data_IF_477717639866
#
_entry.id   IF_477717639866
#
_cell.length_a   1.000
_cell.length_b   1.000
_cell.length_c   1.000
_cell.angle_alpha   90.00
_cell.angle_beta   90.00
_cell.angle_gamma   90.00
#
_symmetry.space_group_name_H-M   'P 1'
#
loop_
_entity.id
_entity.type
_entity.pdbx_description
1 polymer ?
#
# COMPACT_ATOMS: atom_id res chain seq x y z
N UNK A 1 6.96 19.57 0.73
CA UNK A 1 5.36 19.33 0.65
C UNK A 1 5.13 18.40 2.03
N UNK A 2 4.28 17.81 2.06
CA UNK A 2 4.05 17.43 3.73
C UNK A 2 3.94 15.77 3.12
N UNK A 3 4.40 15.09 4.21
CA UNK A 3 3.61 13.71 4.76
C UNK A 3 2.08 13.74 4.30
N UNK A 4 0.89 14.54 4.67
CA UNK A 4 -0.16 14.30 3.89
C UNK A 4 -0.58 14.33 2.90
N UNK A 5 0.23 15.25 2.29
CA UNK A 5 0.31 15.20 0.79
C UNK A 5 0.84 13.99 0.51
N UNK A 6 1.70 13.14 0.28
CA UNK A 6 2.04 12.21 -0.16
C UNK A 6 1.23 10.76 0.39
N UNK A 7 1.07 11.06 1.69
CA UNK A 7 0.02 10.29 1.65
C UNK A 7 -1.39 10.06 0.97
N UNK A 8 -1.61 11.28 0.81
CA UNK A 8 -3.06 11.36 0.19
C UNK A 8 -2.93 11.25 -1.79
N UNK A 9 -1.79 11.51 -1.91
CA UNK A 9 -1.33 10.86 -3.48
C UNK A 9 -1.41 9.52 -3.62
N UNK A 10 -0.80 9.16 -2.06
CA UNK A 10 -0.31 7.39 -2.15
C UNK A 10 -1.55 6.48 -2.45
N UNK A 11 -3.02 7.57 -1.54
CA UNK A 11 -4.63 6.64 -1.72
C UNK A 11 -4.93 6.85 -2.82
N UNK A 12 -4.61 7.69 -3.59
CA UNK A 12 -5.43 8.00 -4.65
C UNK A 12 -4.45 6.89 -6.01
N UNK A 13 -3.73 6.98 -6.02
CA UNK A 13 -2.66 5.75 -6.92
C UNK A 13 -3.51 4.58 -6.10
N UNK A 14 -3.65 3.96 -5.00
CA UNK A 14 -3.76 3.25 -4.92
C UNK A 14 -5.63 3.22 -5.65
N UNK A 15 -6.41 3.94 -5.44
CA UNK A 15 -7.77 3.90 -5.79
C UNK A 15 -7.85 3.51 -7.50
N UNK A 16 -6.99 4.53 -7.95
CA UNK A 16 -7.19 4.01 -9.67
C UNK A 16 -5.89 3.00 -9.97
N UNK A 17 -5.22 2.38 -9.04
CA UNK A 17 -5.22 1.36 -9.71
C UNK A 17 -6.28 -0.20 -9.11
N UNK A 18 -6.63 0.39 -7.99
CA UNK A 18 -7.74 -0.86 -7.46
C UNK A 18 -9.01 -0.76 -7.84
N UNK A 19 -10.03 0.24 -8.26
CA UNK A 19 -11.14 0.66 -9.22
C UNK A 19 -11.53 -0.04 -9.95
N UNK A 20 -10.61 -0.15 -11.55
CA UNK A 20 -10.74 -0.65 -12.83
C UNK A 20 -11.24 -2.33 -12.24
N UNK A 21 -10.20 -2.99 -11.34
CA UNK A 21 -10.50 -4.14 -11.06
C UNK A 21 -11.57 -4.71 -10.30
N UNK A 22 -12.17 -4.02 -9.40
CA UNK A 22 -12.97 -3.88 -8.22
C UNK A 22 -14.22 -3.45 -8.53
N UNK A 23 -14.85 -2.61 -8.99
CA UNK A 23 -16.04 -1.94 -9.20
C UNK A 23 -17.16 -2.71 -9.93
N UNK A 24 -16.19 -4.04 -10.91
CA UNK A 24 -17.35 -4.93 -11.36
C UNK A 24 -17.46 -6.24 -10.53
N UNK A 25 -17.19 -6.11 -8.87
CA UNK A 25 -17.49 -7.67 -7.97
C UNK A 25 -18.49 -7.46 -8.07
N UNK A 26 -18.75 -9.11 -8.23
CA UNK A 26 -20.51 -9.31 -8.04
C UNK A 26 -21.09 -9.03 -6.44
N UNK A 27 -20.35 -8.69 -5.64
CA UNK A 27 -21.28 -7.78 -4.46
C UNK A 27 -21.03 -6.94 -4.05
N UNK A 28 -20.78 -5.92 -5.14
CA UNK A 28 -20.23 -4.56 -4.94
C UNK A 28 -19.18 -4.18 -4.70
N UNK A 29 -18.37 -3.26 -4.42
CA UNK A 29 -17.15 -2.72 -4.09
C UNK A 29 -17.49 -1.51 -3.15
N UNK A 30 -16.67 -1.45 -2.18
CA UNK A 30 -16.98 -0.28 -0.63
C UNK A 30 -15.60 0.57 -0.71
N UNK A 31 -14.80 1.46 -0.48
CA UNK A 31 -14.00 2.39 0.15
C UNK A 31 -14.66 2.99 1.73
N UNK A 32 -13.34 2.44 2.34
CA UNK A 32 -13.28 2.81 3.64
C UNK A 32 -12.40 3.80 4.16
N UNK A 33 -12.48 5.32 4.54
CA UNK A 33 -11.77 5.39 5.48
C UNK A 33 -12.35 6.22 6.90
N UNK A 34 -11.82 5.39 8.16
CA UNK A 34 -11.67 5.21 9.16
C UNK A 34 -10.86 5.62 10.28
N UNK A 35 -10.99 6.54 11.30
CA UNK A 35 -10.18 7.02 12.29
C UNK A 35 -11.28 7.32 13.50
N UNK A 36 -10.79 6.44 14.70
CA UNK A 36 -11.08 6.79 15.95
C UNK A 36 -10.64 8.67 16.28
N UNK A 37 -10.17 9.18 15.50
CA UNK A 37 -9.86 10.44 15.43
C UNK A 37 -10.56 11.21 14.29
N UNK A 38 -10.22 12.46 14.44
CA UNK A 38 -10.48 13.54 12.90
C UNK A 38 -10.30 12.94 11.61
N UNK A 39 -10.98 12.58 10.57
CA UNK A 39 -10.21 12.31 9.38
C UNK A 39 -9.19 13.68 8.79
N UNK A 40 -8.61 13.90 7.98
CA UNK A 40 -8.10 14.25 6.96
C UNK A 40 -9.28 14.78 6.06
N UNK A 41 -9.52 16.12 6.03
CA UNK A 41 -10.57 16.40 5.08
C UNK A 41 -10.35 16.07 3.66
N UNK A 42 -9.17 16.86 3.25
CA UNK A 42 -8.46 17.04 2.25
C UNK A 42 -8.21 15.59 1.12
N UNK A 43 -7.63 14.51 2.42
CA UNK A 43 -7.77 13.26 2.17
C UNK A 43 -9.02 12.81 1.59
N UNK A 44 -10.38 12.72 2.42
CA UNK A 44 -11.20 12.04 2.20
C UNK A 44 -12.59 12.86 0.64
N UNK A 45 -11.89 14.22 0.84
CA UNK A 45 -12.44 14.65 -0.31
C UNK A 45 -12.15 13.86 -1.71
N UNK A 46 -10.33 13.95 -2.14
CA UNK A 46 -9.57 13.33 -2.86
C UNK A 46 -10.00 11.99 -3.37
N UNK A 47 -10.38 11.23 -2.25
CA UNK A 47 -10.84 9.43 -2.27
C UNK A 47 -12.03 9.73 -3.02
N UNK A 48 -12.89 11.36 -2.96
CA UNK A 48 -14.64 10.86 -3.45
C UNK A 48 -14.02 11.49 -5.07
N UNK A 49 -12.95 12.44 -5.06
CA UNK A 49 -12.94 12.76 -6.37
C UNK A 49 -12.47 11.47 -7.28
N UNK A 50 -11.01 10.58 -6.76
CA UNK A 50 -10.93 9.56 -7.12
C UNK A 50 -11.47 8.66 -8.11
N UNK A 51 -12.44 8.41 -6.88
CA UNK A 51 -13.59 7.31 -7.62
C UNK A 51 -14.46 8.22 -8.78
N UNK A 52 -15.26 9.20 -8.72
CA UNK A 52 -15.97 10.01 -9.46
C UNK A 52 -15.13 9.69 -10.99
N UNK A 53 -13.86 10.00 -11.17
CA UNK A 53 -13.31 9.32 -12.70
C UNK A 53 -13.87 7.71 -13.37
N UNK A 54 -14.19 7.03 -12.29
CA UNK A 54 -14.86 5.43 -12.36
C UNK A 54 -16.43 5.78 -12.61
N UNK A 55 -17.26 6.92 -12.25
CA UNK A 55 -18.46 6.84 -12.28
C UNK A 55 -19.20 5.89 -13.38
N UNK A 56 -18.61 6.43 -14.66
CA UNK A 56 -19.23 5.62 -16.00
C UNK A 56 -18.88 4.57 -16.08
N UNK A 57 -18.10 3.42 -15.34
CA UNK A 57 -18.26 2.27 -14.95
C UNK A 57 -18.59 1.36 -14.17
N UNK A 58 -19.72 2.19 -13.14
CA UNK A 58 -20.43 1.42 -12.69
C UNK A 58 -21.02 0.92 -13.20
N UNK A 59 -21.40 -0.13 -12.80
CA UNK A 59 -22.32 -1.33 -13.44
C UNK A 59 -23.31 -1.78 -12.20
N UNK A 60 -22.75 -1.46 -10.73
CA UNK A 60 -23.03 -1.97 -9.55
C UNK A 60 -22.63 -0.85 -7.95
N UNK A 61 -23.71 -0.75 -7.14
CA UNK A 61 -23.57 0.47 -6.51
C UNK A 61 -21.99 0.32 -5.73
N UNK A 62 -20.90 1.38 -5.69
CA UNK A 62 -19.95 1.46 -4.70
C UNK A 62 -20.69 2.45 -3.92
N UNK A 63 -20.17 1.88 -2.30
CA UNK A 63 -20.47 2.74 -1.12
C UNK A 63 -18.85 2.99 -0.36
N UNK A 64 -18.71 4.33 -0.56
CA UNK A 64 -17.69 5.29 -0.11
C UNK A 64 -18.08 5.47 1.90
N UNK A 65 -17.53 4.94 2.37
CA UNK A 65 -17.77 5.24 4.19
C UNK A 65 -16.91 6.26 4.83
N UNK A 66 -17.18 7.22 5.48
CA UNK A 66 -16.07 7.74 6.40
C UNK A 66 -16.49 7.52 8.07
N UNK A 67 -15.60 7.17 8.14
CA UNK A 67 -16.18 6.90 9.65
C UNK A 67 -15.33 7.45 10.90
N UNK A 68 -15.39 8.47 11.65
CA UNK A 68 -14.58 9.14 12.78
C UNK A 68 -15.79 10.18 13.27
N UNK A 69 -15.26 10.48 14.51
CA UNK A 69 -15.86 11.75 15.13
C UNK A 69 -15.71 12.70 14.55
N UNK A 70 -16.34 13.83 14.62
CA UNK A 70 -16.56 15.07 14.28
C UNK A 70 -16.77 15.31 13.56
N UNK A 71 -18.09 14.95 12.22
CA UNK A 71 -18.18 14.34 10.79
C UNK A 71 -19.20 15.60 10.50
N UNK A 72 -19.30 16.53 10.95
CA UNK A 72 -20.24 17.27 10.81
C UNK A 72 -19.84 18.67 9.78
N UNK A 73 -18.52 18.85 9.48
CA UNK A 73 -17.98 20.05 8.50
C UNK A 73 -17.77 18.97 6.71
N UNK A 74 -17.80 17.55 7.30
CA UNK A 74 -17.23 16.95 6.49
C UNK A 74 -17.99 16.44 5.56
N UNK A 75 -19.28 16.05 6.32
CA UNK A 75 -20.51 16.11 5.28
C UNK A 75 -20.98 16.95 4.70
N UNK A 76 -20.71 17.94 4.97
CA UNK A 76 -21.07 19.35 3.93
C UNK A 76 -20.38 19.60 2.80
N UNK A 77 -18.86 19.22 3.42
CA UNK A 77 -17.26 19.38 2.05
C UNK A 77 -17.43 17.73 0.97
N UNK A 78 -18.08 17.21 1.86
CA UNK A 78 -18.31 15.88 0.18
C UNK A 78 -19.44 16.08 -0.51
N UNK A 79 -20.53 16.16 0.06
CA UNK A 79 -21.96 16.87 -0.55
C UNK A 79 -21.68 17.81 -1.82
N UNK A 80 -20.58 18.72 -1.43
CA UNK A 80 -20.21 19.62 -2.62
C UNK A 80 -18.99 18.64 -3.61
N UNK A 81 -18.72 18.31 -3.44
CA UNK A 81 -17.77 17.29 -4.29
C UNK A 81 -19.07 16.73 -4.83
N UNK A 82 -19.44 15.85 -4.82
CA UNK A 82 -20.37 15.19 -5.39
C UNK A 82 -21.60 16.20 -6.22
N UNK A 83 -21.49 17.30 -5.93
CA UNK A 83 -22.49 17.91 -6.94
C UNK A 83 -21.37 18.47 -7.77
N UNK A 84 -20.47 18.68 -7.13
CA UNK A 84 -19.12 19.57 -8.52
C UNK A 84 -19.20 18.37 -9.81
N UNK A 85 -18.65 16.91 -9.28
CA UNK A 85 -18.65 15.90 -10.14
C UNK A 85 -19.66 15.20 -10.50
N UNK A 86 -20.96 15.49 -10.43
CA UNK A 86 -22.03 15.16 -10.58
C UNK A 86 -21.92 13.66 -10.33
N UNK A 87 -21.54 13.07 -9.55
CA UNK A 87 -21.73 11.52 -8.96
C UNK A 87 -23.06 11.15 -9.26
N UNK A 88 -23.31 9.68 -9.71
CA UNK A 88 -24.45 8.77 -10.23
C UNK A 88 -24.75 8.20 -8.41
N UNK A 89 -26.10 8.40 -8.72
CA UNK A 89 -27.00 7.64 -7.77
C UNK A 89 -26.32 6.25 -7.41
N UNK A 90 -25.39 5.55 -8.14
CA UNK A 90 -24.75 4.60 -7.80
C UNK A 90 -23.73 4.22 -6.72
N UNK A 91 -23.15 5.98 -6.56
CA UNK A 91 -22.19 5.72 -6.31
C UNK A 91 -22.52 6.25 -4.73
N UNK A 92 -22.28 5.68 -3.63
CA UNK A 92 -23.30 6.45 -2.37
C UNK A 92 -21.85 6.72 -1.28
N UNK A 93 -22.17 8.19 -0.77
CA UNK A 93 -21.09 8.64 0.11
C UNK A 93 -22.00 8.83 1.73
N UNK A 94 -21.09 8.22 2.22
CA UNK A 94 -21.50 7.93 3.82
C UNK A 94 -21.05 8.38 4.82
N UNK A 95 -21.30 9.55 5.76
CA UNK A 95 -20.27 9.75 6.57
C UNK A 95 -20.72 9.33 7.69
N UNK A 96 -20.28 8.69 8.61
CA UNK A 96 -20.91 8.13 9.74
C UNK A 96 -20.33 8.56 11.35
N UNK A 97 -20.53 9.26 12.13
CA UNK A 97 -19.92 9.90 13.55
C UNK A 97 -19.43 8.73 14.54
N UNK A 98 -18.59 8.24 14.23
CA UNK A 98 -17.72 7.16 14.93
C UNK A 98 -18.55 5.69 14.70
N UNK A 99 -18.13 4.89 16.09
CA UNK A 99 -18.31 3.46 15.49
C UNK A 99 -17.79 2.26 15.55
N UNK A 100 -18.84 1.24 15.62
CA UNK A 100 -18.27 0.08 15.11
C UNK A 100 -17.85 -0.38 13.68
N UNK A 101 -16.82 -0.43 12.99
CA UNK A 101 -16.66 -0.46 11.71
C UNK A 101 -16.86 -1.62 10.98
N UNK A 102 -16.73 -2.81 11.52
CA UNK A 102 -18.12 -4.15 11.03
C UNK A 102 -19.38 -3.92 11.00
N UNK A 103 -19.51 -3.17 12.30
CA UNK A 103 -21.33 -2.83 12.03
C UNK A 103 -21.59 -1.60 11.02
N UNK A 104 -20.91 -0.31 10.82
CA UNK A 104 -21.13 0.23 9.37
C UNK A 104 -21.15 -0.14 8.17
N UNK A 105 -19.91 -1.35 8.44
CA UNK A 105 -20.12 -1.58 6.90
C UNK A 105 -21.42 -2.83 6.37
N UNK A 106 -21.71 -3.50 7.60
CA UNK A 106 -22.84 -4.41 7.41
C UNK A 106 -24.15 -3.19 7.19
N UNK A 107 -24.27 -2.36 8.31
CA UNK A 107 -25.77 -1.12 7.63
C UNK A 107 -25.48 -0.83 6.15
N UNK A 108 -24.62 -0.53 5.93
CA UNK A 108 -24.04 -0.20 4.85
C UNK A 108 -24.64 -0.77 3.49
N UNK A 109 -24.15 -2.21 3.84
CA UNK A 109 -24.54 -3.29 2.82
C UNK A 109 -22.90 -3.60 2.33
N UNK A 110 -22.10 -3.28 2.65
CA UNK A 110 -20.70 -3.00 2.08
C UNK A 110 -20.15 -4.21 2.74
N UNK A 111 -20.37 -5.16 3.47
CA UNK A 111 -19.93 -6.78 4.44
C UNK A 111 -19.81 -7.67 2.89
N UNK A 112 -20.00 -7.36 2.37
CA UNK A 112 -20.30 -8.88 1.57
C UNK A 112 -19.33 -8.18 0.27
N UNK A 113 -18.94 -7.23 -0.14
CA UNK A 113 -18.13 -6.54 -1.14
C UNK A 113 -16.70 -6.49 -0.94
N UNK A 114 -16.19 -6.50 -2.30
CA UNK A 114 -14.76 -6.05 -2.35
C UNK A 114 -14.65 -5.07 -1.50
N UNK A 115 -13.80 -5.09 -0.76
CA UNK A 115 -13.33 -3.22 0.17
C UNK A 115 -12.10 -2.83 0.12
N UNK A 116 -11.79 -1.55 -0.28
CA UNK A 116 -10.43 -1.08 0.11
C UNK A 116 -10.67 0.65 1.11
N UNK A 117 -10.01 -0.36 1.86
CA UNK A 117 -9.63 0.66 3.02
C UNK A 117 -8.65 1.33 3.43
N UNK A 118 -8.75 2.88 3.57
CA UNK A 118 -7.52 3.47 4.32
C UNK A 118 -8.28 3.32 6.18
N UNK A 119 -6.79 3.28 7.24
CA UNK A 119 -7.27 3.36 8.17
C UNK A 119 -6.04 3.97 9.15
N UNK A 120 -6.27 4.48 10.14
CA UNK A 120 -5.20 4.22 11.06
C UNK A 120 -5.29 3.78 12.21
N UNK A 121 -3.79 3.33 13.08
CA UNK A 121 -3.44 2.55 14.36
C UNK A 121 -4.48 2.98 15.25
N UNK A 122 -5.47 3.81 15.19
CA UNK A 122 -6.63 3.31 16.35
C UNK A 122 -7.50 2.92 16.04
N UNK A 123 -7.66 2.26 14.25
CA UNK A 123 -8.89 1.43 13.83
C UNK A 123 -8.50 -0.21 14.29
N UNK A 124 -9.09 -1.02 14.74
CA UNK A 124 -9.26 -2.52 14.99
C UNK A 124 -9.36 -2.85 13.71
N UNK A 125 -8.98 -3.47 12.72
CA UNK A 125 -8.70 -4.45 11.79
C UNK A 125 -9.37 -5.66 11.67
N UNK A 126 -10.30 -5.29 12.64
CA UNK A 126 -10.87 -6.52 12.74
C UNK A 126 -12.76 -6.72 11.46
N UNK A 127 -12.39 -6.60 10.32
CA UNK A 127 -13.12 -6.34 8.93
C UNK A 127 -12.34 -6.80 7.85
N UNK A 128 -13.85 -7.52 7.37
CA UNK A 128 -12.98 -8.17 5.92
C UNK A 128 -12.63 -6.78 5.28
N UNK A 129 -11.21 -6.85 4.49
CA UNK A 129 -11.19 -5.97 2.99
C UNK A 129 -10.00 -6.84 1.88
N UNK A 130 -10.08 -6.29 1.00
CA UNK A 130 -9.03 -6.79 0.10
C UNK A 130 -7.52 -6.35 -0.11
N UNK A 131 -7.88 -5.16 0.34
CA UNK A 131 -6.98 -4.04 0.43
C UNK A 131 -6.90 -3.49 1.39
N UNK A 132 -6.19 -2.95 2.29
CA UNK A 132 -5.93 -2.25 3.76
C UNK A 132 -4.76 -1.09 4.08
N UNK A 133 -5.03 -0.04 3.47
CA UNK A 133 -3.93 1.20 3.99
C UNK A 133 -3.66 2.01 5.21
N UNK A 134 -2.99 1.12 6.06
CA UNK A 134 -2.90 1.72 7.36
C UNK A 134 -2.05 2.41 7.60
N UNK A 135 -2.23 3.63 8.30
CA UNK A 135 -1.49 4.65 8.63
C UNK A 135 -1.28 4.94 10.03
N UNK A 136 0.27 5.03 10.32
CA UNK A 136 0.38 4.77 11.91
C UNK A 136 1.38 5.50 12.25
N UNK A 137 1.75 5.67 13.79
CA UNK A 137 3.33 6.13 13.93
C UNK A 137 4.63 6.01 13.78
N UNK A 138 5.49 6.13 13.13
CA UNK A 138 6.41 5.48 13.03
C UNK A 138 7.64 3.93 13.97
N UNK A 139 8.07 3.50 13.60
CA UNK A 139 8.50 2.31 14.67
C UNK A 139 7.52 1.20 14.91
N UNK A 140 6.33 1.39 14.03
CA UNK A 140 5.42 0.52 15.02
C UNK A 140 5.15 -0.36 13.72
N UNK A 141 5.62 -1.01 12.92
CA UNK A 141 5.34 -1.44 11.61
C UNK A 141 5.45 -3.02 12.25
N UNK A 142 6.30 -3.62 12.98
CA UNK A 142 6.11 -4.82 13.57
C UNK A 142 4.31 -5.32 14.05
N UNK A 143 3.68 -4.61 14.57
CA UNK A 143 2.66 -4.47 15.16
C UNK A 143 1.15 -4.25 14.06
N UNK A 144 1.67 -3.33 12.72
CA UNK A 144 1.14 -3.08 11.98
C UNK A 144 1.19 -4.39 11.40
N UNK A 145 2.12 -5.00 10.89
CA UNK A 145 1.97 -6.14 9.79
C UNK A 145 1.53 -7.70 11.04
N UNK A 146 1.44 -7.34 11.38
CA UNK A 146 0.87 -8.52 12.67
C UNK A 146 -0.68 -8.16 12.67
N UNK A 147 -1.36 -7.19 12.63
CA UNK A 147 -2.55 -6.94 13.02
C UNK A 147 -3.55 -7.14 11.11
N UNK A 148 -2.33 -6.72 10.21
CA UNK A 148 -2.51 -6.89 8.60
C UNK A 148 -2.83 -8.11 8.75
N UNK A 149 -1.94 -9.04 9.05
CA UNK A 149 -2.27 -10.71 8.49
C UNK A 149 -2.62 -11.35 9.86
N UNK A 150 -3.49 -11.20 10.65
CA UNK A 150 -4.28 -11.79 11.69
C UNK A 150 -5.36 -11.02 11.06
N UNK A 151 -5.97 -9.97 10.07
CA UNK A 151 -6.54 -9.76 9.08
C UNK A 151 -7.22 -10.79 7.92
N UNK A 152 -6.00 -11.60 7.56
CA UNK A 152 -5.89 -12.38 6.61
C UNK A 152 -5.80 -11.57 4.97
N UNK A 153 -4.61 -11.02 5.25
CA UNK A 153 -4.03 -9.74 4.65
C UNK A 153 -2.76 -10.33 4.94
N UNK A 154 -2.28 -11.54 4.20
CA UNK A 154 -1.00 -11.98 4.17
C UNK A 154 0.55 -11.71 3.53
N UNK A 155 -0.14 -10.54 2.62
CA UNK A 155 1.02 -9.96 1.75
C UNK A 155 1.02 -8.18 2.45
N UNK A 156 2.02 -8.11 2.83
CA UNK A 156 2.40 -6.80 3.45
C UNK A 156 3.97 -6.27 3.05
N UNK A 157 3.27 -4.34 2.84
CA UNK A 157 4.66 -3.91 3.17
C UNK A 157 4.43 -2.74 3.64
N UNK A 158 5.66 -2.13 3.92
CA UNK A 158 5.70 -0.92 5.29
C UNK A 158 6.72 0.01 4.74
N UNK A 159 6.63 1.18 4.60
CA UNK A 159 7.28 2.36 4.37
C UNK A 159 7.33 3.75 5.48
N UNK A 160 7.99 4.07 5.66
CA UNK A 160 8.14 5.50 6.45
C UNK A 160 8.02 6.59 5.40
N UNK A 161 7.49 7.60 6.05
CA UNK A 161 7.67 9.15 5.32
C UNK A 161 8.40 9.83 6.13
N UNK A 162 9.47 10.01 5.68
CA UNK A 162 10.00 10.82 6.44
C UNK A 162 10.18 12.73 6.33
N UNK A 163 10.00 13.52 6.79
CA UNK A 163 10.20 15.03 6.32
C UNK A 163 10.85 15.51 7.54
N UNK A 164 11.96 16.23 7.61
CA UNK A 164 12.92 15.98 8.88
C UNK A 164 12.82 15.44 10.13
N UNK A 165 11.93 15.87 11.27
CA UNK A 165 12.02 15.26 12.31
C UNK A 165 10.68 14.71 12.10
N UNK A 166 9.95 14.98 11.32
CA UNK A 166 8.19 14.03 10.94
C UNK A 166 8.66 13.23 10.68
N UNK A 167 7.80 12.06 11.00
CA UNK A 167 8.03 10.30 10.41
C UNK A 167 6.47 10.19 10.40
N UNK A 168 5.38 9.17 9.64
CA UNK A 168 4.23 8.40 9.46
C UNK A 168 4.75 6.96 8.77
N UNK A 169 4.18 5.81 9.29
CA UNK A 169 4.26 4.95 8.60
C UNK A 169 2.90 4.67 7.91
N UNK A 170 3.26 4.01 6.84
CA UNK A 170 2.36 3.71 6.07
C UNK A 170 2.76 1.95 5.84
N UNK A 171 1.69 1.67 6.03
CA UNK A 171 1.46 0.09 6.24
C UNK A 171 0.72 -0.55 4.82
N UNK A 172 1.04 -1.25 4.15
CA UNK A 172 -0.50 -1.91 3.24
C UNK A 172 -0.57 -3.20 3.44
N UNK A 173 -1.59 -3.90 3.11
CA UNK A 173 -2.58 -5.33 2.84
C UNK A 173 -2.60 -5.20 2.25
N UNK A 174 -3.02 -7.25 2.19
CA UNK A 174 -3.66 -7.71 0.81
C UNK A 174 -3.42 -9.22 0.64
N UNK A 175 -4.08 -9.79 0.15
CA UNK A 175 -4.20 -11.19 0.05
C UNK A 175 -3.78 -11.41 -1.93
N UNK A 176 -3.80 -10.09 -2.72
CA UNK A 176 -3.03 -10.34 -4.03
C UNK A 176 -1.65 -9.91 -4.21
N UNK A 177 -0.39 -10.57 -4.52
CA UNK A 177 0.31 -10.27 -5.12
C UNK A 177 0.22 -9.27 -6.19
N UNK A 178 -0.18 -9.28 -7.14
CA UNK A 178 -0.64 -8.08 -8.27
C UNK A 178 -1.00 -6.67 -7.57
N UNK A 179 -1.66 -6.91 -6.59
CA UNK A 179 -1.40 -5.29 -5.50
C UNK A 179 -0.81 -4.85 -4.84
N UNK A 180 0.12 -6.27 -4.30
CA UNK A 180 1.47 -5.72 -3.75
C UNK A 180 2.38 -5.30 -4.63
N UNK A 181 2.37 -5.59 -5.96
CA UNK A 181 3.62 -5.41 -6.59
C UNK A 181 3.26 -3.55 -7.24
N UNK A 182 1.62 -3.65 -7.63
CA UNK A 182 0.57 -2.31 -8.22
C UNK A 182 1.53 -1.34 -6.86
N UNK A 183 1.17 -1.56 -5.93
CA UNK A 183 1.34 -0.93 -4.55
C UNK A 183 2.73 0.01 -4.32
N UNK A 184 3.66 -1.21 -4.88
CA UNK A 184 5.09 -0.79 -4.64
C UNK A 184 5.42 0.37 -5.65
N UNK A 185 4.95 -0.14 -7.10
CA UNK A 185 4.54 0.52 -8.17
C UNK A 185 4.62 1.84 -7.91
N UNK A 186 3.06 2.28 -7.74
CA UNK A 186 2.63 3.49 -7.54
C UNK A 186 3.63 4.21 -6.32
N UNK A 187 4.30 3.41 -5.36
CA UNK A 187 5.44 4.04 -4.52
C UNK A 187 6.41 4.78 -4.60
N UNK A 188 6.79 3.87 -5.72
CA UNK A 188 8.42 4.15 -6.51
C UNK A 188 8.33 5.44 -7.74
N UNK A 189 6.67 5.49 -7.98
CA UNK A 189 6.15 6.26 -8.92
C UNK A 189 5.28 8.00 -8.60
N UNK A 190 5.67 7.76 -7.74
CA UNK A 190 5.52 9.19 -6.73
C UNK A 190 6.63 10.27 -7.32
N UNK A 191 6.17 11.25 -7.74
CA UNK A 191 7.15 12.06 -8.59
C UNK A 191 8.07 12.71 -7.44
N UNK A 192 9.04 13.04 -7.66
CA UNK A 192 10.40 13.49 -6.69
C UNK A 192 10.14 14.63 -5.94
N UNK A 193 9.41 14.49 -5.04
CA UNK A 193 8.22 15.62 -3.90
C UNK A 193 9.63 15.93 -2.76
N UNK A 194 9.91 17.08 -3.33
CA UNK A 194 10.45 18.27 -2.32
C UNK A 194 10.36 18.29 -0.68
N UNK A 195 11.46 17.31 -0.29
CA UNK A 195 11.51 17.30 1.32
C UNK A 195 11.08 16.14 1.81
N UNK A 196 10.53 15.20 1.33
CA UNK A 196 9.69 13.66 1.78
C UNK A 196 10.67 12.81 1.22
N UNK A 197 11.05 12.00 2.77
CA UNK A 197 11.92 10.49 1.57
C UNK A 197 11.71 9.20 2.64
N UNK A 198 11.53 8.45 2.05
CA UNK A 198 11.10 6.82 2.30
C UNK A 198 12.63 6.34 3.44
N UNK A 199 11.91 5.61 4.45
CA UNK A 199 12.44 4.37 4.80
C UNK A 199 11.95 3.13 5.30
N UNK A 200 12.65 2.32 5.21
CA UNK A 200 12.54 1.08 5.16
C UNK A 200 12.13 0.74 6.50
N UNK A 201 10.94 0.53 7.51
CA UNK A 201 10.78 0.35 8.70
C UNK A 201 11.62 -1.01 9.48
N UNK A 202 12.40 -1.83 8.09
CA UNK A 202 13.14 -2.76 8.71
C UNK A 202 14.35 -2.84 8.61
N UNK A 203 14.72 -1.51 7.94
CA UNK A 203 16.54 -1.66 7.83
C UNK A 203 16.93 -1.02 8.97
N UNK A 204 17.59 -1.73 10.20
CA UNK A 204 18.44 -1.62 10.98
C UNK A 204 19.01 -0.65 11.09
N UNK A 205 19.62 -0.16 9.77
CA UNK A 205 20.87 1.32 9.54
C UNK A 205 19.64 2.48 9.26
N UNK A 206 18.30 2.11 9.29
CA UNK A 206 17.45 3.45 9.18
C UNK A 206 17.30 4.57 7.62
N UNK A 207 18.06 4.25 6.46
CA UNK A 207 18.72 4.77 5.48
C UNK A 207 17.42 5.85 4.99
N UNK A 208 17.21 6.51 5.00
CA UNK A 208 16.68 7.42 4.09
C UNK A 208 16.65 7.57 2.57
N UNK A 209 16.10 6.97 1.77
CA UNK A 209 15.95 7.29 0.13
C UNK A 209 15.05 8.75 -0.64
N UNK A 210 15.44 9.19 -1.36
CA UNK A 210 15.07 9.80 -2.14
C UNK A 210 13.37 9.06 -2.92
N UNK A 211 12.99 9.63 -3.15
CA UNK A 211 11.36 9.00 -4.05
C UNK A 211 12.03 8.77 -5.65
N UNK A 212 12.07 8.12 -6.17
CA UNK A 212 12.50 8.05 -7.30
C UNK A 212 11.89 6.52 -8.27
N UNK A 213 11.61 7.08 -9.64
CA UNK A 213 11.42 6.01 -10.16
C UNK A 213 12.49 4.48 -10.67
N UNK A 214 13.63 4.79 -9.86
CA UNK A 214 14.68 3.92 -10.34
C UNK A 214 15.19 3.90 -8.79
N UNK A 215 15.44 3.51 -7.46
CA UNK A 215 15.70 3.70 -6.15
C UNK A 215 16.90 3.10 -6.13
N UNK A 216 17.92 3.73 -5.32
CA UNK A 216 19.21 3.47 -5.29
C UNK A 216 19.32 1.81 -4.44
N UNK A 217 20.26 0.64 -5.57
CA UNK A 217 20.14 -0.58 -5.30
C UNK A 217 21.25 -0.91 -3.83
N UNK A 218 21.94 0.16 -3.51
CA UNK A 218 23.03 -0.27 -2.30
C UNK A 218 22.16 -0.89 -1.07
N UNK A 219 21.13 -0.77 -0.59
CA UNK A 219 20.48 -1.34 0.91
C UNK A 219 20.15 -2.62 0.40
N UNK A 220 19.22 -2.20 -1.26
CA UNK A 220 18.31 -4.05 -1.54
C UNK A 220 20.17 -5.23 -1.46
N UNK A 221 20.90 -5.04 -2.22
CA UNK A 221 22.13 -5.49 -2.63
C UNK A 221 22.40 -5.92 -1.24
N UNK A 222 22.84 -5.37 0.11
CA UNK A 222 23.69 -5.51 1.58
C UNK A 222 22.39 -6.33 1.92
N UNK A 223 21.02 -6.33 1.89
CA UNK A 223 19.53 -7.43 2.24
C UNK A 223 19.53 -8.54 1.68
N UNK A 224 19.73 -8.88 0.02
CA UNK A 224 20.06 -9.95 -0.42
C UNK A 224 21.31 -10.91 -0.44
N UNK A 225 23.04 -9.69 -0.44
CA UNK A 225 23.81 -10.83 0.33
C UNK A 225 23.73 -11.39 1.67
N UNK A 226 23.20 -10.57 2.78
CA UNK A 226 22.68 -10.94 3.85
C UNK A 226 21.75 -12.31 3.85
N UNK A 227 20.65 -12.15 3.00
CA UNK A 227 20.25 -13.44 3.14
C UNK A 227 20.80 -14.87 2.72
N UNK A 228 21.64 -14.93 1.72
CA UNK A 228 22.40 -15.35 1.28
C UNK A 228 23.66 -16.26 1.87
N UNK A 229 23.75 -15.33 2.97
CA UNK A 229 24.55 -16.16 3.83
C UNK A 229 23.95 -17.57 4.93
N UNK A 230 22.37 -16.94 4.89
CA UNK A 230 21.83 -18.29 5.53
C UNK A 230 21.66 -19.69 4.74
N UNK A 231 22.02 -19.54 2.91
CA UNK A 231 21.73 -20.73 2.08
C UNK A 231 21.38 -20.34 0.38
N UNK A 232 21.61 -20.96 -0.05
CA UNK A 232 21.08 -20.49 -1.08
C UNK A 232 19.36 -20.57 -1.69
N UNK A 233 18.72 -19.58 -2.54
CA UNK A 233 17.75 -19.10 -2.47
C UNK A 233 17.46 -19.05 -4.59
N UNK A 234 16.35 -19.49 -4.96
CA UNK A 234 16.07 -18.95 -6.18
C UNK A 234 15.42 -17.63 -6.03
N UNK A 235 16.01 -17.31 -7.21
CA UNK A 235 15.60 -15.82 -7.84
C UNK A 235 14.21 -15.52 -7.48
N UNK A 236 12.97 -15.90 -7.53
CA UNK A 236 11.32 -16.52 -7.06
C UNK A 236 11.18 -16.15 -5.74
N UNK A 237 12.60 -16.61 -4.87
CA UNK A 237 12.46 -16.24 -3.29
C UNK A 237 12.89 -15.03 -3.04
N UNK A 238 14.52 -14.34 -3.53
CA UNK A 238 14.53 -13.12 -3.20
C UNK A 238 13.99 -12.17 -4.58
N UNK A 239 13.25 -12.45 -5.20
CA UNK A 239 11.89 -11.73 -5.53
C UNK A 239 10.75 -11.11 -4.44
N UNK A 240 10.65 -12.29 -3.99
CA UNK A 240 9.20 -12.34 -2.94
C UNK A 240 9.86 -11.23 -1.87
N UNK A 241 10.85 -12.06 -0.88
CA UNK A 241 11.72 -11.03 -0.56
C UNK A 241 12.11 -9.45 -0.33
N UNK A 242 12.33 -8.91 -1.89
CA UNK A 242 12.61 -7.59 -1.85
C UNK A 242 10.92 -7.19 -1.80
N UNK A 243 9.65 -8.12 -2.26
CA UNK A 243 8.10 -7.60 -2.61
C UNK A 243 7.69 -7.61 -1.28
N UNK A 244 7.87 -8.88 -0.04
CA UNK A 244 7.37 -8.46 0.98
C UNK A 244 8.19 -8.14 2.32
N UNK A 245 9.23 -7.94 1.88
CA UNK A 245 10.33 -8.10 3.72
C UNK A 245 11.32 -6.56 3.39
N UNK A 246 11.06 -6.20 2.26
CA UNK A 246 12.13 -4.56 2.37
C UNK A 246 10.82 -3.46 1.24
N UNK A 247 10.96 -1.75 1.13
CA UNK A 247 10.06 -1.06 0.38
C UNK A 247 10.61 -1.08 -1.48
N UNK A 248 11.60 -2.36 -1.31
CA UNK A 248 11.71 -2.19 -3.46
C UNK A 248 11.02 -2.94 -3.71
N UNK A 249 10.98 -3.32 -5.09
CA UNK A 249 9.89 -3.96 -6.00
C UNK A 249 10.97 -5.07 -6.43
N UNK A 250 9.82 -5.95 -7.22
CA UNK A 250 10.56 -7.54 -7.02
C UNK A 250 11.47 -7.19 -8.81
N UNK A 251 11.17 -6.04 -9.73
CA UNK A 251 12.03 -5.81 -10.62
C UNK A 251 13.28 -5.06 -10.03
N UNK A 252 13.35 -4.51 -8.93
CA UNK A 252 14.68 -4.22 -8.38
C UNK A 252 15.39 -4.85 -8.08
N UNK A 253 15.03 -6.22 -7.31
CA UNK A 253 15.82 -7.57 -7.14
C UNK A 253 15.87 -8.05 -8.49
N UNK A 254 15.23 -8.06 -9.30
CA UNK A 254 15.70 -8.69 -10.31
C UNK A 254 17.17 -8.01 -11.33
N UNK A 255 17.32 -6.84 -11.19
CA UNK A 255 18.31 -5.44 -11.43
C UNK A 255 19.39 -6.27 -10.10
N UNK A 256 19.37 -5.93 -8.94
CA UNK A 256 20.49 -6.16 -8.53
C UNK A 256 20.98 -7.73 -8.38
N UNK A 257 20.56 -8.68 -8.40
CA UNK A 257 20.68 -9.75 -8.84
C UNK A 257 21.64 -10.12 -10.06
N UNK A 258 21.14 -9.56 -11.14
CA UNK A 258 21.64 -9.29 -12.56
C UNK A 258 23.00 -8.81 -12.14
N UNK A 259 23.20 -7.74 -11.80
CA UNK A 259 24.45 -7.01 -11.31
C UNK A 259 25.55 -7.73 -10.76
N UNK A 260 24.71 -7.99 -9.54
CA UNK A 260 25.93 -9.49 -8.48
C UNK A 260 26.48 -10.44 -9.13
N UNK A 261 25.61 -11.12 -10.09
CA UNK A 261 26.46 -11.83 -10.97
C UNK A 261 27.45 -11.32 -12.05
N UNK A 262 27.06 -10.40 -12.90
CA UNK A 262 28.10 -9.53 -13.45
C UNK A 262 29.10 -9.37 -12.81
N UNK A 263 29.29 -8.76 -11.30
CA UNK A 263 30.13 -8.17 -10.62
C UNK A 263 30.89 -10.09 -10.42
N UNK A 264 30.63 -11.06 -10.51
CA UNK A 264 30.85 -12.25 -9.70
C UNK A 264 31.16 -12.28 -8.19
N UNK A 265 30.30 -11.60 -7.71
CA UNK A 265 29.90 -11.56 -6.54
C UNK A 265 28.72 -13.26 -5.79
N UNK A 266 27.97 -13.08 -6.78
CA UNK A 266 27.57 -14.49 -6.37
C UNK A 266 27.30 -15.31 -7.57
N UNK A 267 27.27 -17.12 -7.46
CA UNK A 267 27.00 -17.62 -8.45
C UNK A 267 25.20 -18.15 -8.77
N UNK A 268 25.02 -18.58 -9.63
CA UNK A 268 24.08 -18.88 -10.72
C UNK A 268 24.21 -20.68 -10.84
N UNK A 269 22.64 -21.52 -10.63
CA UNK A 269 22.59 -22.66 -10.93
C UNK A 269 21.51 -22.83 -11.85
N UNK A 270 21.30 -23.13 -12.85
CA UNK A 270 22.31 -23.52 -13.74
C UNK A 270 23.27 -22.32 -14.28
N UNK A 271 24.48 -22.41 -14.50
CA UNK A 271 25.13 -21.42 -14.82
C UNK A 271 25.04 -20.91 -16.09
N UNK A 272 24.14 -21.24 -17.22
CA UNK A 272 23.88 -20.70 -18.32
C UNK A 272 22.17 -20.30 -18.33
N UNK A 273 22.11 -20.00 -19.53
CA UNK A 273 20.39 -19.54 -19.49
C UNK A 273 20.13 -18.20 -19.37
N UNK A 274 18.28 -18.15 -19.37
CA UNK A 274 17.67 -17.17 -19.01
C UNK A 274 17.34 -16.89 -17.61
N UNK A 275 17.84 -15.75 -16.80
CA UNK A 275 17.58 -16.03 -15.54
C UNK A 275 15.90 -16.19 -14.50
N UNK A 276 15.68 -17.18 -14.85
CA UNK A 276 14.43 -17.71 -14.87
C UNK A 276 13.92 -18.07 -13.35
N UNK A 277 12.81 -17.38 -12.48
CA UNK A 277 12.46 -18.16 -11.09
C UNK A 277 13.09 -18.84 -10.36
N UNK A 278 13.19 -20.60 -10.95
CA UNK A 278 14.04 -21.82 -10.34
C UNK A 278 14.83 -21.71 -10.64
N UNK A 279 15.93 -20.18 -11.13
CA UNK A 279 17.43 -20.16 -10.75
C UNK A 279 17.88 -19.93 -9.19
N UNK A 280 18.76 -21.09 -8.74
CA UNK A 280 19.01 -20.50 -7.48
C UNK A 280 20.70 -19.74 -7.28
N UNK A 281 20.34 -18.80 -6.48
CA UNK A 281 21.95 -18.15 -6.56
C UNK A 281 22.29 -18.73 -5.09
N UNK A 282 23.57 -17.97 -5.00
CA UNK A 282 24.00 -18.63 -4.12
C UNK A 282 25.25 -17.72 -3.39
N UNK A 283 25.85 -17.76 -2.45
CA UNK A 283 27.68 -16.97 -2.60
C UNK A 283 28.80 -17.99 -3.17
N UNK A 284 29.86 -17.46 -3.67
CA UNK A 284 30.43 -18.34 -3.54
C UNK A 284 31.27 -19.00 -2.70
N UNK A 285 31.67 -20.45 -2.79
CA UNK A 285 32.67 -21.07 -1.68
C UNK A 285 33.25 -20.14 -1.02
N UNK A 286 33.49 -20.55 0.28
CA UNK A 286 34.68 -19.62 0.30
C UNK A 286 35.93 -20.51 0.10
#
# INVERSE_FOLDING_TARGET
MSIRAVTRELLVRCIDTWAPGNLHAPHGAAFLYASARALDHDTAEAAVRAFAEFADRLRRPLTLLFVAPGTESLRSRLADVQREWSTPAEMQVHVVPGGNVPAVLKAAGAGGGTVLAMVDDSIAKTFKASVVLAVAEPGTWRTQRQELQAAGLDLTAGVELVDGAEAQLIGFGTRSAKSLEAFKGELWSLDEYAGVRYRDPRDPESHLMDISLDPNPGALRRELLQRLTEGALTVTELKRFALTDTVYRAADAQKVIAALLHAGTVHRTPPGGRLGGDVLISLPPA
#
